data_IF_990040746834
#
_entry.id   IF_990040746834
#
_cell.length_a   1.000
_cell.length_b   1.000
_cell.length_c   1.000
_cell.angle_alpha   90.00
_cell.angle_beta   90.00
_cell.angle_gamma   90.00
#
_symmetry.space_group_name_H-M   'P 1'
#
loop_
_entity.id
_entity.type
_entity.pdbx_description
1 polymer ?
#
# COMPACT_ATOMS: atom_id res chain seq x y z
N UNK A 1 -21.06 14.07 4.78
CA UNK A 1 -20.72 12.82 3.53
C UNK A 1 -19.05 13.05 3.30
N UNK A 2 -18.14 11.93 3.48
CA UNK A 2 -16.75 11.80 3.21
C UNK A 2 -16.41 11.19 1.86
N UNK A 3 -15.40 11.31 1.49
CA UNK A 3 -14.40 11.23 0.17
C UNK A 3 -14.97 10.35 -0.77
N UNK A 4 -15.94 9.99 -1.81
CA UNK A 4 -16.31 9.03 -2.60
C UNK A 4 -15.31 9.13 -3.30
N UNK A 5 -13.96 8.56 -3.05
CA UNK A 5 -13.16 7.98 -3.93
C UNK A 5 -12.48 9.48 -4.66
N UNK A 6 -12.34 10.42 -4.08
CA UNK A 6 -11.79 11.72 -4.78
C UNK A 6 -12.25 12.28 -5.78
N UNK A 7 -13.51 12.51 -5.97
CA UNK A 7 -14.33 13.13 -7.16
C UNK A 7 -15.52 13.96 -6.45
N UNK A 8 -15.56 14.56 -5.43
CA UNK A 8 -16.02 15.55 -4.70
C UNK A 8 -16.03 16.43 -5.04
N UNK A 9 -16.95 17.39 -5.52
CA UNK A 9 -17.32 19.01 -6.11
C UNK A 9 -16.64 19.51 -5.05
N UNK A 10 -16.36 19.64 -3.76
CA UNK A 10 -15.93 20.68 -2.93
C UNK A 10 -14.31 20.06 -2.64
N UNK A 11 -13.56 19.22 -2.95
CA UNK A 11 -12.27 19.37 -2.86
C UNK A 11 -12.17 19.49 -4.55
N UNK A 12 -10.66 21.06 -4.27
CA UNK A 12 -10.07 21.45 -6.03
C UNK A 12 -8.76 21.64 -5.37
N UNK A 13 -8.52 21.61 -4.19
CA UNK A 13 -7.10 21.70 -3.81
C UNK A 13 -6.31 21.02 -2.09
N UNK A 14 -5.34 20.26 -2.47
CA UNK A 14 -4.78 20.26 -1.00
C UNK A 14 -5.15 20.42 0.28
N UNK A 15 -5.40 21.91 0.58
CA UNK A 15 -6.21 22.68 1.84
C UNK A 15 -7.13 22.04 1.52
N UNK A 16 -8.58 21.96 0.72
CA UNK A 16 -9.55 21.38 1.07
C UNK A 16 -9.95 20.12 1.62
N UNK A 17 -8.64 19.66 2.43
CA UNK A 17 -8.62 18.06 2.71
C UNK A 17 -8.92 18.53 4.48
N UNK A 18 -9.86 18.21 5.23
CA UNK A 18 -10.22 18.31 6.64
C UNK A 18 -9.44 16.99 7.17
N UNK A 19 -8.37 16.97 8.18
CA UNK A 19 -7.95 15.78 8.96
C UNK A 19 -9.11 15.04 9.96
N UNK A 20 -10.07 15.49 10.23
CA UNK A 20 -11.23 14.97 11.20
C UNK A 20 -11.92 14.67 9.71
N UNK A 21 -12.43 14.56 8.54
CA UNK A 21 -12.92 13.68 7.42
C UNK A 21 -12.31 13.00 6.84
N UNK A 22 -11.34 12.66 6.85
CA UNK A 22 -9.80 12.16 6.81
C UNK A 22 -9.83 10.92 7.24
N UNK A 23 -9.40 11.13 8.79
CA UNK A 23 -9.91 10.52 10.10
C UNK A 23 -10.81 9.18 9.76
N UNK A 24 -11.98 10.34 9.54
CA UNK A 24 -13.85 9.16 9.22
C UNK A 24 -13.46 8.51 8.23
N UNK A 25 -13.13 8.78 7.10
CA UNK A 25 -12.54 7.88 5.65
C UNK A 25 -11.87 6.46 6.34
N UNK A 26 -11.19 6.70 6.81
CA UNK A 26 -9.60 6.09 7.59
C UNK A 26 -10.46 4.84 8.02
N UNK A 27 -11.30 5.41 9.23
CA UNK A 27 -12.20 4.36 9.81
C UNK A 27 -13.06 3.27 9.15
N UNK A 28 -13.75 4.07 7.76
CA UNK A 28 -14.85 3.34 6.88
C UNK A 28 -14.07 2.69 6.14
N UNK A 29 -12.35 2.17 5.76
CA UNK A 29 -12.02 2.03 4.75
C UNK A 29 -11.51 0.70 5.70
N UNK A 30 -10.68 0.77 6.91
CA UNK A 30 -10.89 -0.11 7.85
C UNK A 30 -11.91 -0.90 7.66
N UNK A 31 -13.37 -0.78 8.07
CA UNK A 31 -14.10 -1.46 8.04
C UNK A 31 -14.40 -1.95 7.04
N UNK A 32 -13.70 -1.55 5.78
CA UNK A 32 -14.20 -2.12 4.27
C UNK A 32 -13.02 -3.59 4.31
N UNK A 33 -12.11 -3.46 4.71
CA UNK A 33 -10.83 -4.21 4.59
C UNK A 33 -11.30 -5.09 5.32
N UNK A 34 -11.95 -5.33 6.87
CA UNK A 34 -12.04 -5.98 7.30
C UNK A 34 -13.27 -7.38 6.91
N UNK A 35 -14.15 -6.33 6.17
CA UNK A 35 -15.36 -7.34 5.79
C UNK A 35 -15.13 -8.39 4.68
N UNK A 36 -13.91 -7.29 3.43
CA UNK A 36 -13.15 -7.99 2.83
C UNK A 36 -12.89 -9.53 2.89
N UNK A 37 -11.47 -9.31 3.77
CA UNK A 37 -11.08 -10.55 4.72
C UNK A 37 -11.64 -11.61 4.87
N UNK A 38 -12.98 -11.23 5.55
CA UNK A 38 -14.04 -12.44 6.09
C UNK A 38 -14.48 -12.60 4.99
N UNK A 39 -14.94 -11.90 3.89
CA UNK A 39 -15.42 -12.36 2.89
C UNK A 39 -14.49 -13.50 1.96
N UNK A 40 -13.19 -12.81 1.67
CA UNK A 40 -12.52 -13.74 1.01
C UNK A 40 -12.50 -14.96 1.95
N UNK A 41 -12.53 -15.26 3.30
CA UNK A 41 -12.11 -16.25 4.03
C UNK A 41 -12.95 -17.32 4.14
N UNK A 42 -14.43 -16.71 4.16
CA UNK A 42 -15.46 -17.43 4.30
C UNK A 42 -15.62 -18.20 2.50
N UNK A 43 -15.60 -17.51 1.65
CA UNK A 43 -15.55 -17.50 -0.07
C UNK A 43 -14.44 -19.22 -0.10
N UNK A 44 -12.91 -18.57 0.57
CA UNK A 44 -12.18 -19.88 0.90
C UNK A 44 -12.56 -21.14 1.07
N UNK A 45 -13.00 -20.84 2.71
CA UNK A 45 -13.35 -22.03 3.77
C UNK A 45 -14.77 -23.02 2.77
N UNK A 46 -15.84 -21.96 1.76
CA UNK A 46 -16.38 -22.60 0.74
C UNK A 46 -15.80 -23.75 -0.11
N UNK A 47 -15.28 -22.89 -0.70
CA UNK A 47 -14.66 -23.52 -1.76
C UNK A 47 -13.29 -24.80 -1.59
N UNK A 48 -12.87 -25.01 -0.25
CA UNK A 48 -12.68 -26.09 0.16
C UNK A 48 -13.15 -27.24 0.61
N UNK A 49 -14.63 -26.95 1.16
CA UNK A 49 -15.70 -27.56 1.52
C UNK A 49 -16.37 -28.69 0.52
N UNK A 50 -16.70 -27.95 -1.04
CA UNK A 50 -16.92 -27.92 -2.26
C UNK A 50 -15.77 -29.19 -2.53
N UNK A 51 -14.48 -28.95 -2.73
CA UNK A 51 -13.20 -29.75 -3.28
C UNK A 51 -13.79 -30.76 -2.22
N UNK A 52 -13.72 -31.16 -1.10
CA UNK A 52 -13.94 -32.06 -0.43
C UNK A 52 -14.96 -33.00 -0.75
N UNK A 53 -16.53 -32.35 -1.22
CA UNK A 53 -17.18 -32.69 -1.39
C UNK A 53 -17.30 -33.45 -3.33
N UNK A 54 -16.63 -32.68 -3.70
CA UNK A 54 -16.12 -33.38 -5.14
C UNK A 54 -15.32 -34.54 -5.00
N UNK A 55 -14.43 -35.05 -4.16
CA UNK A 55 -13.48 -35.67 -3.66
C UNK A 55 -14.36 -37.08 -3.31
N UNK A 56 -15.50 -36.69 -2.15
CA UNK A 56 -16.60 -37.89 -1.81
C UNK A 56 -17.56 -38.24 -2.76
N UNK A 57 -17.63 -37.65 -3.79
CA UNK A 57 -18.98 -37.68 -4.84
C UNK A 57 -18.79 -39.08 -5.41
N UNK A 58 -19.70 -39.75 -5.44
CA UNK A 58 -20.05 -41.28 -6.06
C UNK A 58 -20.49 -41.64 -7.91
N UNK A 59 -20.82 -40.09 -8.13
CA UNK A 59 -21.69 -39.72 -8.89
C UNK A 59 -21.44 -38.46 -9.86
N UNK A 60 -21.13 -38.71 -11.73
CA UNK A 60 -20.21 -38.09 -12.15
C UNK A 60 -21.48 -36.42 -11.79
N UNK A 61 -22.40 -36.38 -11.79
CA UNK A 61 -23.36 -34.98 -11.89
C UNK A 61 -23.15 -34.27 -10.22
N UNK A 62 -23.04 -34.98 -9.23
CA UNK A 62 -22.34 -34.70 -7.89
C UNK A 62 -20.69 -33.85 -8.29
N UNK A 63 -19.54 -34.54 -9.23
CA UNK A 63 -18.94 -33.87 -9.44
C UNK A 63 -18.81 -32.19 -9.75
N UNK A 64 -19.57 -32.91 -11.42
CA UNK A 64 -20.18 -31.64 -11.94
C UNK A 64 -20.65 -30.04 -11.07
N UNK A 65 -21.53 -30.52 -10.52
CA UNK A 65 -21.83 -29.35 -9.42
C UNK A 65 -20.89 -29.15 -9.02
N UNK A 66 -20.18 -29.93 -7.64
CA UNK A 66 -19.02 -29.67 -7.20
C UNK A 66 -18.07 -28.77 -7.67
N UNK A 67 -17.53 -29.07 -8.87
CA UNK A 67 -16.97 -28.69 -9.64
C UNK A 67 -17.34 -26.72 -10.13
N UNK A 68 -18.69 -26.66 -10.45
CA UNK A 68 -19.18 -25.65 -10.56
C UNK A 68 -19.24 -24.93 -9.64
N UNK A 69 -19.56 -25.10 -8.44
CA UNK A 69 -19.66 -24.22 -7.33
C UNK A 69 -18.20 -23.87 -6.80
N UNK A 70 -17.40 -25.01 -6.53
CA UNK A 70 -15.52 -24.25 -6.41
C UNK A 70 -15.33 -23.24 -7.42
N UNK A 71 -15.82 -23.36 -8.64
CA UNK A 71 -16.03 -22.16 -9.89
C UNK A 71 -16.46 -20.92 -9.44
N UNK A 72 -17.68 -20.81 -8.75
CA UNK A 72 -18.27 -20.03 -8.06
C UNK A 72 -17.20 -19.26 -6.94
N UNK A 73 -16.93 -20.28 -6.35
CA UNK A 73 -16.42 -19.82 -5.13
C UNK A 73 -14.74 -19.44 -5.70
N UNK A 74 -13.93 -19.55 -6.35
CA UNK A 74 -12.89 -19.15 -7.15
C UNK A 74 -12.96 -17.62 -7.28
N UNK A 75 -13.93 -17.43 -8.11
CA UNK A 75 -14.42 -16.13 -8.76
C UNK A 75 -15.16 -15.26 -7.63
N UNK A 76 -15.77 -15.65 -6.84
CA UNK A 76 -15.79 -14.56 -5.44
C UNK A 76 -14.63 -14.54 -4.63
N UNK A 77 -13.90 -15.19 -4.40
CA UNK A 77 -12.54 -15.04 -3.72
C UNK A 77 -11.78 -14.44 -4.09
N UNK A 78 -11.34 -14.02 -5.96
CA UNK A 78 -10.86 -12.92 -6.80
C UNK A 78 -11.66 -11.82 -6.59
N UNK A 79 -12.50 -11.71 -6.18
CA UNK A 79 -13.23 -10.12 -6.44
C UNK A 79 -13.34 -9.25 -5.08
N UNK A 80 -13.24 -11.01 -3.89
CA UNK A 80 -12.94 -10.22 -2.41
C UNK A 80 -11.31 -9.87 -2.63
N UNK A 81 -10.67 -10.67 -3.58
CA UNK A 81 -9.08 -9.76 -3.43
C UNK A 81 -8.83 -8.69 -4.14
N UNK A 82 -9.54 -8.48 -5.03
CA UNK A 82 -9.60 -6.88 -5.81
C UNK A 82 -10.19 -6.06 -4.94
N UNK A 83 -11.38 -6.26 -4.36
CA UNK A 83 -12.40 -4.75 -3.37
C UNK A 83 -11.16 -4.73 -2.27
N UNK A 84 -10.33 -5.72 -1.95
CA UNK A 84 -9.07 -5.99 -1.00
C UNK A 84 -7.79 -4.48 -1.22
N UNK A 85 -7.50 -5.05 -2.33
CA UNK A 85 -6.16 -4.44 -2.80
C UNK A 85 -6.53 -2.92 -3.05
N UNK A 86 -8.12 -2.57 -3.61
CA UNK A 86 -8.47 -1.86 -3.78
C UNK A 86 -8.38 -0.27 -2.75
N UNK A 87 -9.42 -1.32 -1.59
CA UNK A 87 -9.03 -0.46 -0.53
C UNK A 87 -7.79 -0.17 0.09
N UNK A 88 -6.88 -1.13 0.33
CA UNK A 88 -5.97 -0.65 0.75
C UNK A 88 -5.02 0.40 0.20
N UNK A 89 -5.29 0.23 -0.95
CA UNK A 89 -4.53 1.49 -2.11
C UNK A 89 -5.09 3.02 -1.93
N UNK A 90 -6.83 3.03 -1.40
CA UNK A 90 -7.18 4.32 -0.50
C UNK A 90 -6.70 4.45 0.66
N UNK A 91 -6.75 4.02 1.58
CA UNK A 91 -6.18 3.59 2.70
C UNK A 91 -4.70 4.13 2.57
N UNK A 92 -3.59 3.55 1.99
CA UNK A 92 -2.75 3.97 2.14
C UNK A 92 -2.51 5.77 1.08
N UNK A 93 -3.85 6.12 0.52
CA UNK A 93 -3.64 7.61 -0.30
C UNK A 93 -4.10 8.39 1.31
N UNK A 94 -5.15 7.87 1.93
CA UNK A 94 -5.49 8.43 3.17
C UNK A 94 -4.35 8.96 4.15
N UNK A 95 -3.57 7.90 4.07
CA UNK A 95 -2.94 7.94 5.30
C UNK A 95 -1.71 8.92 5.20
N UNK A 96 -0.85 8.72 3.89
CA UNK A 96 -0.29 9.88 3.02
C UNK A 96 -0.49 11.20 3.12
N UNK A 97 -1.91 11.78 2.29
CA UNK A 97 -2.97 12.90 2.86
C UNK A 97 -2.78 13.77 4.59
N UNK A 98 -3.14 12.06 5.19
CA UNK A 98 -2.95 13.08 7.20
C UNK A 98 -1.57 13.34 7.16
N UNK A 99 -0.41 12.68 7.04
CA UNK A 99 0.91 12.44 7.20
C UNK A 99 1.04 14.01 6.56
N UNK A 100 1.41 14.28 5.55
CA UNK A 100 1.44 16.01 4.66
C UNK A 100 0.96 16.86 5.40
N UNK A 101 -0.43 16.67 5.78
CA UNK A 101 -1.16 18.02 6.88
C UNK A 101 -0.78 17.90 8.18
N UNK A 102 0.02 16.97 8.32
CA UNK A 102 0.74 16.93 10.19
C UNK A 102 2.29 17.65 9.98
N UNK A 103 2.67 17.41 8.50
CA UNK A 103 4.31 17.73 8.17
C UNK A 103 3.78 19.15 8.57
N UNK A 104 3.32 19.57 7.74
CA UNK A 104 2.32 21.45 7.25
C UNK A 104 2.40 21.98 8.74
N UNK A 105 1.61 21.04 9.57
CA UNK A 105 1.46 21.88 10.61
C UNK A 105 2.87 21.62 11.54
N UNK A 106 3.55 20.85 11.60
CA UNK A 106 4.81 20.39 12.43
C UNK A 106 5.39 21.55 11.48
N UNK A 107 5.84 22.08 10.48
CA UNK A 107 6.69 23.03 10.11
C UNK A 107 5.90 24.60 10.65
N UNK A 108 4.61 24.33 10.52
CA UNK A 108 3.99 26.06 10.83
C UNK A 108 4.38 26.05 12.20
N UNK A 109 3.87 25.13 13.03
CA UNK A 109 5.08 25.19 14.56
C UNK A 109 5.83 25.40 14.72
N UNK A 110 7.11 24.99 13.49
CA UNK A 110 8.54 25.00 14.23
C UNK A 110 8.61 26.88 13.96
N UNK A 111 9.95 26.92 15.60
CA UNK A 111 9.75 27.99 15.82
C UNK A 111 11.05 28.80 14.28
N UNK A 112 11.32 28.01 13.79
CA UNK A 112 12.67 27.90 12.48
C UNK A 112 11.76 28.89 11.75
N UNK A 113 10.54 28.16 11.15
CA UNK A 113 9.92 28.52 10.21
C UNK A 113 8.82 29.88 10.63
N UNK A 114 8.45 30.24 11.71
CA UNK A 114 7.86 31.25 12.28
C UNK A 114 8.92 32.66 12.26
N UNK A 115 10.56 32.40 12.67
CA UNK A 115 11.78 33.06 12.43
C UNK A 115 12.22 33.37 11.50
N UNK A 116 11.98 32.68 10.27
CA UNK A 116 11.95 32.46 8.75
C UNK A 116 11.23 33.17 8.09
N UNK A 117 10.46 33.60 8.47
CA UNK A 117 8.89 34.59 8.13
C UNK A 117 8.92 35.72 8.23
N UNK A 118 9.53 35.86 9.65
CA UNK A 118 9.46 37.21 10.47
C UNK A 118 10.98 38.06 9.64
N UNK A 119 11.67 37.27 9.38
CA UNK A 119 13.19 37.92 8.73
C UNK A 119 12.92 38.61 7.55
N UNK A 120 13.37 39.85 7.80
CA UNK A 120 13.76 40.60 6.30
C UNK A 120 14.85 39.89 5.44
N UNK A 121 14.34 40.18 3.99
CA UNK A 121 14.85 40.05 2.62
C UNK A 121 16.55 39.96 2.87
N UNK A 122 17.54 40.80 3.61
CA UNK A 122 18.54 41.02 3.73
C UNK A 122 19.14 39.88 4.78
N UNK A 123 18.43 39.86 5.83
CA UNK A 123 18.43 39.26 6.85
C UNK A 123 18.87 37.23 6.43
N UNK A 124 18.00 37.01 5.77
CA UNK A 124 17.53 35.82 5.11
C UNK A 124 18.31 35.26 4.18
N UNK A 125 19.24 36.59 3.33
CA UNK A 125 20.34 36.51 2.30
C UNK A 125 21.84 36.31 2.91
N UNK A 126 22.29 37.35 4.10
CA UNK A 126 23.05 37.18 5.14
C UNK A 126 23.20 35.65 6.00
N UNK A 127 21.90 35.44 6.59
CA UNK A 127 21.49 33.74 7.00
C UNK A 127 22.26 32.75 6.00
N UNK A 128 22.03 33.01 4.47
CA UNK A 128 22.19 31.78 3.66
C UNK A 128 23.55 32.22 3.32
N UNK A 129 24.20 33.01 2.94
CA UNK A 129 25.57 33.20 2.86
C UNK A 129 26.65 32.62 4.20
N UNK A 130 25.88 32.87 5.10
CA UNK A 130 26.99 32.25 6.10
C UNK A 130 26.87 30.88 6.38
N UNK A 131 25.73 30.32 6.14
CA UNK A 131 25.52 28.90 5.98
C UNK A 131 26.01 28.23 4.84
N UNK A 132 26.02 28.91 3.57
CA UNK A 132 26.80 28.29 2.27
C UNK A 132 28.14 27.87 2.67
N UNK A 133 29.11 28.87 3.25
CA UNK A 133 30.16 29.45 3.38
C UNK A 133 30.89 28.01 4.74
N UNK A 134 29.69 27.82 5.56
CA UNK A 134 29.91 26.65 6.61
C UNK A 134 29.75 25.57 5.87
N UNK A 135 28.90 25.38 4.83
CA UNK A 135 29.00 24.04 4.14
C UNK A 135 29.81 23.93 3.34
N UNK A 136 30.60 24.76 2.33
CA UNK A 136 31.81 25.08 2.12
C UNK A 136 33.09 24.27 2.80
N UNK A 137 33.18 24.45 3.90
CA UNK A 137 33.76 24.48 4.87
C UNK A 137 33.88 22.85 5.47
N UNK A 138 32.61 22.21 5.61
CA UNK A 138 32.23 20.77 5.42
C UNK A 138 32.68 20.45 4.60
N UNK A 139 32.12 20.45 3.16
CA UNK A 139 32.16 19.87 2.29
C UNK A 139 33.85 19.02 1.91
N UNK A 140 34.69 19.97 2.46
CA UNK A 140 36.32 19.43 2.34
C UNK A 140 36.30 18.25 3.59
N UNK A 141 35.27 18.10 4.30
CA UNK A 141 35.66 16.63 4.94
C UNK A 141 34.73 15.75 4.90
N UNK A 142 34.28 15.54 3.47
CA UNK A 142 33.60 14.35 2.98
C UNK A 142 34.39 13.40 2.04
N UNK A 143 35.30 14.07 1.54
CA UNK A 143 36.25 13.28 0.83
C UNK A 143 36.61 11.91 1.37
N UNK A 144 36.77 12.28 3.15
CA UNK A 144 37.14 11.22 3.71
C UNK A 144 35.86 10.04 3.83
N UNK A 145 35.21 10.33 3.79
CA UNK A 145 33.92 9.75 4.11
C UNK A 145 33.24 9.11 2.62
N UNK A 146 34.02 9.53 1.63
CA UNK A 146 33.37 8.50 0.25
C UNK A 146 34.56 7.26 0.27
N UNK A 147 35.61 7.74 0.65
CA UNK A 147 36.31 6.56 0.66
C UNK A 147 36.35 5.25 2.05
N UNK A 148 35.37 5.45 2.66
CA UNK A 148 35.15 4.63 3.46
C UNK A 148 33.58 3.89 2.75
N UNK A 149 32.66 4.57 2.17
CA UNK A 149 31.56 4.01 1.52
C UNK A 149 31.56 2.71 0.24
N UNK A 150 32.44 3.18 -0.57
CA UNK A 150 32.70 2.54 -1.48
C UNK A 150 33.31 1.18 -1.12
N UNK A 151 33.55 0.74 -0.26
CA UNK A 151 34.13 -0.72 0.38
C UNK A 151 32.96 -1.76 1.18
N UNK A 152 32.04 -1.22 1.26
CA UNK A 152 30.77 -2.02 1.72
C UNK A 152 29.25 -1.81 0.63
N UNK A 153 29.45 -1.67 -0.33
CA UNK A 153 27.92 -1.84 -1.39
C UNK A 153 28.20 -2.69 -2.13
N UNK A 154 27.88 -3.79 -1.34
CA UNK A 154 27.37 -4.81 -2.32
C UNK A 154 25.64 -4.65 -1.86
N UNK A 155 24.80 -4.73 -2.96
CA UNK A 155 22.89 -4.79 -2.91
C UNK A 155 22.96 -6.15 -3.39
N UNK A 156 21.77 -7.08 -2.73
CA UNK A 156 21.35 -7.77 -3.19
C UNK A 156 20.33 -7.23 -4.41
N UNK A 157 19.88 -7.84 -5.47
CA UNK A 157 18.76 -7.47 -5.94
C UNK A 157 17.48 -8.58 -5.62
N UNK A 158 16.57 -8.31 -5.23
CA UNK A 158 15.20 -9.73 -5.07
C UNK A 158 14.32 -9.07 -6.25
N UNK A 159 14.37 -9.69 -6.97
CA UNK A 159 13.39 -9.95 -8.51
C UNK A 159 11.75 -10.20 -8.03
N UNK A 160 10.93 -9.61 -8.18
CA UNK A 160 9.88 -10.15 -7.91
C UNK A 160 9.06 -10.52 -9.23
N UNK A 161 8.63 -11.19 -9.14
CA UNK A 161 7.88 -12.12 -10.01
C UNK A 161 6.40 -12.31 -9.81
N UNK A 162 5.49 -11.94 -10.44
CA UNK A 162 4.06 -12.29 -10.62
C UNK A 162 3.57 -12.08 -12.15
N UNK A 163 2.92 -13.68 -12.55
CA UNK A 163 2.26 -13.93 -13.71
C UNK A 163 2.63 -15.64 -14.00
N UNK A 164 3.44 -16.46 -13.05
CA UNK A 164 3.27 -17.62 -12.98
C UNK A 164 2.46 -18.51 -12.34
N UNK A 165 1.52 -18.16 -11.50
CA UNK A 165 0.72 -18.81 -10.29
C UNK A 165 -0.25 -19.61 -11.00
N UNK A 166 -0.65 -19.15 -12.39
CA UNK A 166 -1.88 -20.50 -12.78
C UNK A 166 -1.43 -22.07 -13.65
N UNK A 167 0.30 -21.47 -13.84
CA UNK A 167 0.83 -22.59 -14.78
C UNK A 167 1.67 -23.63 -13.34
N UNK A 168 1.85 -22.83 -12.46
CA UNK A 168 2.75 -23.56 -10.92
C UNK A 168 1.26 -23.97 -10.17
N UNK A 169 0.28 -23.90 -10.24
CA UNK A 169 -1.15 -24.46 -9.61
C UNK A 169 -0.99 -25.96 -10.34
N UNK A 170 -1.64 -25.50 -11.81
CA UNK A 170 -1.47 -26.99 -12.29
C UNK A 170 -0.46 -27.87 -12.48
N UNK A 171 0.96 -27.33 -12.28
CA UNK A 171 1.69 -28.60 -11.78
C UNK A 171 2.03 -28.97 -10.88
N UNK A 172 1.44 -28.37 -9.75
CA UNK A 172 1.52 -28.83 -8.63
C UNK A 172 0.17 -30.14 -8.15
N UNK A 173 -0.80 -29.97 -8.84
CA UNK A 173 -2.00 -30.41 -8.85
C UNK A 173 -1.31 -31.95 -9.67
N UNK A 174 -0.52 -31.78 -11.13
CA UNK A 174 -0.70 -32.91 -11.66
C UNK A 174 0.74 -33.68 -10.76
N UNK A 175 1.86 -33.30 -10.16
CA UNK A 175 2.76 -33.97 -9.46
C UNK A 175 2.01 -34.57 -8.07
N UNK A 176 1.17 -33.89 -7.52
CA UNK A 176 0.66 -34.58 -6.24
C UNK A 176 -0.69 -35.65 -6.82
N UNK A 177 -0.75 -36.01 -7.98
CA UNK A 177 -1.83 -37.07 -8.59
C UNK A 177 -0.88 -38.11 -9.17
N UNK A 178 0.62 -38.05 -9.27
CA UNK A 178 1.77 -39.06 -9.78
C UNK A 178 1.25 -39.12 -11.48
N UNK A 179 0.89 -38.13 -12.09
CA UNK A 179 0.66 -38.72 -13.43
C UNK A 179 1.54 -37.44 -14.00
N UNK A 180 2.68 -37.55 -15.00
CA UNK A 180 3.58 -36.69 -15.61
C UNK A 180 3.32 -36.73 -17.13
#
# INVERSE_FOLDING_TARGET
MGFLWMGSKNIKSFNDFKAKDLKKEQVSLNVRWDVGQADRANAAQLLENYKELGVKATSKDQIDRAAYEMGRQTKAVRRADEGIQHTQLKLSTVDAILDVLEMERKDKASPVFKKIHQLSSDKLEDMFTEMAEARKQRVLDLQTVTKIVTAHAQSPVIEAQRDADATAAYKEIMAARGES
#
